data_IF_470259245363
#
_entry.id   IF_470259245363
#
_cell.length_a   1.000
_cell.length_b   1.000
_cell.length_c   1.000
_cell.angle_alpha   90.00
_cell.angle_beta   90.00
_cell.angle_gamma   90.00
#
_symmetry.space_group_name_H-M   'P 1'
#
loop_
_entity.id
_entity.type
_entity.pdbx_description
1 polymer ?
#
# COMPACT_ATOMS: atom_id res chain seq x y z
N UNK A 1 25.05 -3.36 -21.42
CA UNK A 1 23.06 -3.18 -20.92
C UNK A 1 22.97 -4.10 -20.63
N UNK A 2 22.65 -4.31 -18.97
CA UNK A 2 21.42 -5.64 -18.39
C UNK A 2 19.97 -5.88 -18.82
N UNK A 3 19.77 -6.96 -19.15
CA UNK A 3 18.55 -7.00 -19.62
C UNK A 3 17.19 -6.66 -18.77
N UNK A 4 16.83 -5.26 -19.26
CA UNK A 4 15.40 -4.91 -18.79
C UNK A 4 13.97 -5.70 -18.32
N UNK A 5 12.55 -5.49 -17.65
CA UNK A 5 11.81 -6.08 -17.83
C UNK A 5 10.67 -4.76 -18.41
N UNK A 6 9.62 -5.10 -18.56
CA UNK A 6 8.77 -4.14 -18.75
C UNK A 6 7.40 -3.69 -17.96
N UNK A 7 7.31 -2.56 -17.26
CA UNK A 7 6.70 -2.58 -15.94
C UNK A 7 4.87 -2.36 -16.92
N UNK A 8 4.24 -3.09 -16.73
CA UNK A 8 2.89 -3.04 -16.74
C UNK A 8 1.82 -1.71 -15.97
N UNK A 9 0.78 -2.41 -15.91
CA UNK A 9 -0.22 -1.62 -15.18
C UNK A 9 -0.95 -2.39 -14.23
N UNK A 10 -0.96 -1.78 -12.82
CA UNK A 10 -1.64 -1.93 -11.89
C UNK A 10 -3.36 -1.85 -11.64
N UNK A 11 -3.90 -0.82 -12.27
CA UNK A 11 -4.79 -0.50 -12.19
C UNK A 11 -6.07 -1.51 -12.59
N UNK A 12 -5.64 -1.73 -14.01
CA UNK A 12 -6.72 -2.45 -14.86
C UNK A 12 -6.23 -4.95 -13.96
N UNK A 13 -5.87 -4.78 -13.01
CA UNK A 13 -6.29 -6.04 -12.42
C UNK A 13 -7.39 -6.41 -11.80
N UNK A 14 -7.52 -8.02 -12.32
CA UNK A 14 -8.66 -8.61 -12.07
C UNK A 14 -8.59 -9.72 -11.73
N UNK A 15 -9.40 -10.06 -10.59
CA UNK A 15 -9.72 -11.34 -9.54
C UNK A 15 -9.45 -12.57 -10.26
N UNK A 16 -8.95 -13.43 -10.18
CA UNK A 16 -9.05 -14.62 -11.22
C UNK A 16 -8.05 -14.59 -12.07
N UNK A 17 -7.17 -13.40 -12.74
CA UNK A 17 -5.93 -13.16 -13.62
C UNK A 17 -5.08 -13.85 -13.19
N UNK A 18 -4.09 -14.69 -13.59
CA UNK A 18 -3.19 -15.33 -13.66
C UNK A 18 -1.85 -14.36 -13.15
N UNK A 19 -0.86 -14.76 -12.57
CA UNK A 19 0.30 -14.20 -12.37
C UNK A 19 1.55 -15.05 -11.79
N UNK A 20 2.59 -14.74 -12.05
CA UNK A 20 4.01 -15.36 -12.42
C UNK A 20 5.03 -14.61 -11.22
N UNK A 21 5.11 -15.36 -9.71
CA UNK A 21 6.05 -14.27 -9.28
C UNK A 21 7.53 -14.80 -9.16
N UNK A 22 8.65 -14.49 -9.24
CA UNK A 22 9.91 -15.18 -10.03
C UNK A 22 10.67 -13.82 -8.54
N UNK A 23 11.57 -15.11 -8.11
CA UNK A 23 12.70 -14.71 -7.13
C UNK A 23 13.98 -15.53 -6.77
N UNK A 24 14.56 -15.43 -5.51
CA UNK A 24 15.42 -16.27 -5.33
C UNK A 24 15.11 -17.47 -4.10
N UNK A 25 14.56 -18.21 -4.16
CA UNK A 25 13.74 -18.59 -3.11
C UNK A 25 14.72 -18.90 -2.16
N UNK A 26 14.78 -18.96 -0.56
CA UNK A 26 15.66 -19.47 0.56
C UNK A 26 16.93 -18.90 -0.02
N UNK A 27 17.59 -18.22 -0.67
CA UNK A 27 18.89 -17.80 -1.54
C UNK A 27 19.73 -18.48 -2.22
N UNK A 28 19.39 -19.91 -2.11
CA UNK A 28 19.93 -20.98 -2.47
C UNK A 28 19.18 -21.33 -4.58
N UNK A 29 17.88 -21.04 -4.13
CA UNK A 29 17.41 -21.29 -5.57
C UNK A 29 17.17 -20.72 -6.46
N UNK A 30 18.08 -20.14 -7.25
CA UNK A 30 18.14 -18.92 -8.30
C UNK A 30 16.80 -19.07 -8.97
N UNK A 31 15.88 -18.14 -9.32
CA UNK A 31 15.11 -18.07 -10.68
C UNK A 31 14.06 -19.14 -9.84
N UNK A 32 13.61 -19.09 -8.95
CA UNK A 32 12.06 -19.78 -8.24
C UNK A 32 11.48 -19.43 -9.16
N UNK A 33 10.13 -19.68 -9.55
CA UNK A 33 9.25 -19.20 -10.11
C UNK A 33 8.06 -20.10 -9.59
N UNK A 34 7.09 -19.32 -9.32
CA UNK A 34 5.83 -19.76 -8.89
C UNK A 34 4.45 -18.88 -9.49
N UNK A 35 3.46 -19.99 -9.74
CA UNK A 35 2.41 -19.30 -10.24
C UNK A 35 0.97 -19.66 -9.64
N UNK A 36 0.14 -18.37 -10.20
CA UNK A 36 -0.75 -18.60 -9.04
C UNK A 36 -1.86 -17.60 -9.90
N UNK A 37 -3.12 -16.91 -8.69
CA UNK A 37 -3.83 -15.70 -9.28
C UNK A 37 -4.00 -14.25 -8.84
N UNK A 38 -4.52 -13.47 -8.95
CA UNK A 38 -4.81 -12.28 -8.19
C UNK A 38 -6.01 -12.93 -7.21
N UNK A 39 -5.93 -13.17 -6.50
CA UNK A 39 -6.99 -13.47 -5.50
C UNK A 39 -7.72 -12.43 -4.66
N UNK A 40 -7.33 -11.36 -4.51
CA UNK A 40 -8.11 -9.95 -4.37
C UNK A 40 -6.68 -8.56 -4.39
N UNK A 41 -7.44 -7.70 -4.54
CA UNK A 41 -7.38 -6.38 -4.83
C UNK A 41 -8.12 -5.17 -3.41
N UNK A 42 -6.77 -4.07 -3.20
CA UNK A 42 -6.83 -3.16 -2.26
C UNK A 42 -6.82 -3.55 -0.92
N UNK A 43 -5.86 -4.49 -0.85
CA UNK A 43 -6.41 -5.31 1.07
C UNK A 43 -5.05 -4.12 1.45
N UNK A 44 -5.80 -3.79 2.76
CA UNK A 44 -5.04 -3.71 4.15
C UNK A 44 -4.16 -4.44 4.68
N UNK A 45 -3.16 -4.68 5.18
CA UNK A 45 -2.36 -5.37 5.73
C UNK A 45 -1.64 -5.28 6.65
N UNK A 46 -0.97 -5.44 7.82
CA UNK A 46 -0.10 -5.08 8.68
C UNK A 46 0.51 -6.03 8.48
N UNK A 47 2.16 -6.01 8.04
CA UNK A 47 3.45 -6.63 7.61
C UNK A 47 4.57 -6.25 9.41
N UNK A 48 5.16 -7.35 9.42
CA UNK A 48 6.11 -7.29 10.36
C UNK A 48 7.45 -6.71 9.75
N UNK A 49 8.21 -6.58 10.43
CA UNK A 49 9.64 -6.30 9.43
C UNK A 49 10.73 -7.21 10.56
N UNK A 50 11.49 -7.39 9.91
CA UNK A 50 12.77 -8.32 10.46
C UNK A 50 13.64 -7.41 11.96
N UNK A 51 12.65 -6.40 12.13
CA UNK A 51 13.51 -5.39 13.25
C UNK A 51 12.17 -5.49 14.36
N UNK A 52 10.72 -5.82 14.04
CA UNK A 52 10.01 -5.78 15.18
C UNK A 52 9.29 -5.01 15.05
N UNK A 53 9.01 -3.90 14.28
CA UNK A 53 8.43 -2.89 13.59
C UNK A 53 6.43 -3.62 12.54
N UNK A 54 5.95 -2.93 13.17
CA UNK A 54 4.64 -3.16 11.72
C UNK A 54 4.82 -2.13 10.92
N UNK A 55 4.28 -2.97 9.99
CA UNK A 55 4.25 -1.30 8.92
C UNK A 55 2.88 -1.86 8.32
N UNK A 56 1.90 -0.44 7.85
CA UNK A 56 0.46 -0.73 7.31
C UNK A 56 0.71 -0.93 5.95
N UNK A 57 0.42 -1.62 5.21
CA UNK A 57 0.35 -1.33 3.64
C UNK A 57 -0.59 -1.54 3.01
N UNK A 58 -0.84 -0.45 2.60
CA UNK A 58 -2.56 -0.51 1.98
C UNK A 58 -2.47 -1.02 0.59
N UNK A 59 -3.65 -1.01 -0.39
CA UNK A 59 -3.85 -1.23 -1.99
C UNK A 59 -3.12 -2.48 -2.17
N UNK A 60 -2.79 -3.26 -1.21
CA UNK A 60 -1.68 -4.57 -2.03
C UNK A 60 -2.71 -5.58 -2.93
N UNK A 61 -1.65 -5.98 -3.44
CA UNK A 61 -2.31 -7.24 -4.84
C UNK A 61 -2.45 -8.35 -3.72
N UNK A 62 -3.41 -9.48 -3.55
CA UNK A 62 -3.59 -10.28 -2.83
C UNK A 62 -3.27 -11.48 -3.92
N UNK A 63 -2.56 -13.02 -3.87
CA UNK A 63 -1.74 -13.95 -4.82
C UNK A 63 -2.07 -15.20 -4.01
N UNK A 64 -2.69 -16.31 -4.32
CA UNK A 64 -1.99 -17.25 -4.16
C UNK A 64 -1.05 -18.17 -4.89
N UNK A 65 -0.13 -17.29 -5.88
CA UNK A 65 1.42 -17.79 -6.05
C UNK A 65 2.41 -17.44 -4.78
N UNK A 66 2.79 -18.67 -5.06
CA UNK A 66 3.83 -18.67 -3.31
C UNK A 66 4.74 -17.70 -3.35
N UNK A 67 4.70 -16.96 -2.45
CA UNK A 67 5.30 -16.19 -2.09
C UNK A 67 6.20 -16.35 -0.82
N UNK A 68 7.43 -16.57 -0.54
CA UNK A 68 8.43 -17.30 0.01
C UNK A 68 9.29 -16.66 0.88
N UNK A 69 10.21 -16.53 1.65
CA UNK A 69 11.54 -16.02 1.75
C UNK A 69 12.58 -16.16 0.66
N UNK A 70 13.25 -14.84 0.08
CA UNK A 70 13.68 -14.65 -1.56
C UNK A 70 13.42 -14.88 -2.52
N UNK A 71 11.68 -14.56 -2.02
CA UNK A 71 11.08 -14.15 -3.64
C UNK A 71 10.31 -12.44 -3.29
N UNK A 72 10.33 -12.40 -2.03
CA UNK A 72 10.27 -10.73 -1.65
C UNK A 72 10.89 -9.72 -1.95
N UNK A 73 10.82 -8.48 -2.60
CA UNK A 73 11.49 -8.00 -3.36
C UNK A 73 11.92 -8.22 -5.40
N UNK A 74 11.07 -9.50 -5.40
CA UNK A 74 10.91 -9.79 -6.84
C UNK A 74 9.45 -9.65 -7.72
N UNK A 75 9.67 -9.49 -9.02
CA UNK A 75 8.51 -9.13 -9.63
C UNK A 75 7.88 -10.04 -9.48
N UNK A 76 6.03 -9.47 -9.33
CA UNK A 76 4.91 -10.43 -9.56
C UNK A 76 4.45 -9.99 -10.96
N UNK A 77 4.31 -11.08 -12.07
CA UNK A 77 4.46 -10.78 -13.78
C UNK A 77 2.90 -11.01 -14.03
N UNK A 78 2.16 -10.86 -15.00
CA UNK A 78 1.45 -11.04 -15.91
C UNK A 78 1.94 -11.92 -16.64
N UNK A 79 0.79 -12.41 -17.74
CA UNK A 79 1.29 -13.74 -18.87
C UNK A 79 2.07 -13.12 -19.72
N UNK A 80 1.87 -11.41 -20.05
CA UNK A 80 3.07 -11.04 -20.89
C UNK A 80 4.26 -10.61 -20.63
N UNK A 81 4.90 -11.31 -19.26
CA UNK A 81 6.17 -11.02 -18.94
C UNK A 81 6.06 -9.52 -18.21
N UNK A 82 5.26 -8.64 -18.19
CA UNK A 82 5.17 -7.46 -17.73
C UNK A 82 4.82 -7.52 -15.89
N UNK A 83 5.86 -6.44 -15.23
CA UNK A 83 5.88 -6.13 -14.10
C UNK A 83 4.06 -5.73 -13.75
N UNK A 84 3.44 -6.09 -12.49
CA UNK A 84 2.44 -5.63 -12.44
C UNK A 84 2.98 -5.59 -10.95
N UNK A 85 3.42 -5.84 -10.15
CA UNK A 85 3.62 -5.85 -8.98
C UNK A 85 5.39 -6.18 -8.14
N UNK A 86 5.34 -6.20 -7.04
CA UNK A 86 6.52 -6.48 -6.32
C UNK A 86 6.02 -7.28 -5.22
N UNK A 87 6.54 -8.46 -5.12
CA UNK A 87 6.60 -9.59 -4.35
C UNK A 87 6.81 -8.81 -2.63
N UNK A 88 6.11 -8.87 -1.24
CA UNK A 88 6.45 -8.22 -0.33
C UNK A 88 5.93 -9.23 0.52
N UNK A 89 4.85 -9.89 1.28
CA UNK A 89 4.60 -10.31 2.61
C UNK A 89 3.81 -11.44 2.02
N UNK A 90 4.29 -12.31 3.22
CA UNK A 90 2.84 -13.69 3.54
C UNK A 90 2.17 -13.15 4.56
N UNK A 91 1.16 -13.52 4.95
CA UNK A 91 0.07 -13.49 5.91
C UNK A 91 0.82 -14.39 6.83
N UNK A 92 1.15 -14.31 7.94
CA UNK A 92 1.44 -15.09 9.31
C UNK A 92 0.14 -16.01 9.70
N UNK A 93 0.62 -17.72 9.60
CA UNK A 93 -0.38 -18.68 10.01
C UNK A 93 -1.39 -18.76 8.55
N UNK A 94 -1.89 -18.54 7.87
CA UNK A 94 -2.34 -18.84 6.69
C UNK A 94 -1.21 -19.55 5.20
N UNK A 95 -1.97 -19.97 4.73
CA UNK A 95 -1.26 -20.44 3.63
C UNK A 95 -2.12 -20.10 2.27
N UNK A 96 -0.54 -20.30 1.17
CA UNK A 96 -1.17 -19.53 0.22
C UNK A 96 -1.46 -18.03 -0.12
N UNK A 97 -1.25 -17.29 0.85
CA UNK A 97 -1.97 -15.58 0.73
C UNK A 97 -0.53 -15.22 1.07
N UNK A 98 -0.38 -14.67 -0.37
CA UNK A 98 0.95 -13.51 -0.76
C UNK A 98 0.22 -12.09 -1.00
N UNK A 99 1.00 -11.46 -0.60
CA UNK A 99 1.09 -10.15 -1.21
C UNK A 99 2.34 -9.45 -1.87
N UNK A 100 1.50 -8.97 -2.77
CA UNK A 100 2.32 -7.70 -3.29
C UNK A 100 1.94 -5.97 -3.80
N UNK A 101 3.14 -5.26 -3.60
CA UNK A 101 2.82 -3.65 -3.63
C UNK A 101 2.64 -3.70 -5.22
N UNK A 102 1.64 -2.98 -6.02
CA UNK A 102 1.23 -2.34 -7.01
C UNK A 102 2.13 -1.39 -7.93
N UNK A 103 2.60 -2.56 -9.16
CA UNK A 103 3.31 -1.72 -9.54
C UNK A 103 3.78 0.09 -10.07
N UNK A 104 2.11 0.04 -9.94
CA UNK A 104 1.97 1.77 -10.11
C UNK A 104 2.66 2.83 -9.12
N UNK A 105 2.12 1.91 -8.05
CA UNK A 105 2.64 2.89 -7.05
C UNK A 105 4.59 3.07 -6.86
N UNK A 106 5.01 1.93 -7.37
CA UNK A 106 6.70 1.52 -7.37
C UNK A 106 6.88 2.44 -8.83
N UNK A 107 6.42 2.64 -9.64
CA UNK A 107 6.56 3.95 -10.67
C UNK A 107 6.78 5.21 -10.10
N UNK A 108 5.84 5.64 -9.30
CA UNK A 108 5.97 6.75 -9.16
C UNK A 108 7.56 7.08 -8.48
N UNK A 109 8.04 6.08 -7.57
CA UNK A 109 8.99 5.78 -6.67
C UNK A 109 10.46 5.87 -7.51
N UNK A 110 10.07 5.55 -8.55
CA UNK A 110 11.38 5.21 -9.51
C UNK A 110 11.82 6.36 -10.47
N UNK A 111 10.66 7.08 -10.60
CA UNK A 111 10.41 8.27 -11.09
C UNK A 111 10.93 9.66 -10.18
N UNK A 112 10.66 9.55 -8.84
CA UNK A 112 11.40 10.65 -8.07
C UNK A 112 12.88 10.36 -7.85
N UNK A 113 13.25 9.03 -7.90
CA UNK A 113 14.67 8.52 -7.87
C UNK A 113 15.58 8.73 -9.08
N UNK A 114 15.07 8.73 -10.06
CA UNK A 114 15.87 9.04 -11.02
C UNK A 114 15.65 10.47 -11.63
N UNK A 115 14.85 11.56 -11.28
CA UNK A 115 14.73 12.82 -11.24
C UNK A 115 15.02 13.82 -9.94
N UNK A 116 14.92 13.46 -9.02
CA UNK A 116 15.29 14.13 -7.97
C UNK A 116 16.22 13.37 -6.69
N UNK A 117 16.81 11.93 -7.23
CA UNK A 117 17.89 11.47 -6.48
C UNK A 117 17.01 10.53 -4.95
N UNK A 118 15.94 10.81 -4.64
CA UNK A 118 15.50 10.33 -3.60
C UNK A 118 13.80 10.16 -3.61
N UNK A 119 12.99 9.33 -3.32
CA UNK A 119 11.36 9.35 -3.11
C UNK A 119 10.99 10.59 -2.79
N UNK A 120 9.96 11.06 -3.01
CA UNK A 120 9.16 11.93 -2.00
C UNK A 120 8.36 11.05 -1.75
N UNK A 121 7.79 11.10 -0.81
CA UNK A 121 6.48 11.07 0.00
C UNK A 121 5.81 12.40 0.22
N UNK A 122 4.73 12.62 -0.04
CA UNK A 122 3.85 14.00 0.32
C UNK A 122 3.93 13.66 2.03
N UNK A 123 3.93 14.95 2.56
CA UNK A 123 3.37 14.92 4.27
C UNK A 123 2.45 16.39 4.44
N UNK A 124 0.98 15.76 4.81
CA UNK A 124 0.17 16.60 4.59
C UNK A 124 0.66 17.06 6.77
N UNK A 125 1.17 16.15 7.25
CA UNK A 125 1.02 16.48 8.91
C UNK A 125 -0.17 16.44 9.98
N UNK A 126 -0.73 15.51 9.60
CA UNK A 126 -2.10 14.77 10.35
C UNK A 126 -2.26 13.85 10.71
N UNK A 127 -2.68 13.86 11.63
CA UNK A 127 -3.27 12.04 12.55
C UNK A 127 -4.71 12.10 12.17
N UNK A 128 -5.66 11.08 11.55
CA UNK A 128 -6.97 10.54 11.10
C UNK A 128 -7.48 9.57 11.52
N UNK A 129 -8.54 9.35 11.60
CA UNK A 129 -9.35 7.99 11.48
C UNK A 129 -10.14 8.22 9.78
N UNK A 130 -10.44 6.87 9.24
CA UNK A 130 -11.55 6.90 7.98
C UNK A 130 -12.72 6.69 8.94
N UNK A 131 -13.78 8.22 7.77
CA UNK A 131 -15.11 7.69 8.64
C UNK A 131 -16.23 6.37 7.85
N UNK A 132 -16.32 5.49 8.88
CA UNK A 132 -16.94 4.63 8.70
C UNK A 132 -18.63 4.65 9.56
N UNK A 133 -19.68 3.47 9.27
CA UNK A 133 -20.78 3.39 9.93
C UNK A 133 -21.14 3.50 11.10
N UNK A 134 -19.38 3.12 11.60
CA UNK A 134 -19.25 2.82 12.76
C UNK A 134 -18.61 3.81 13.75
N UNK A 135 -18.06 4.86 12.72
CA UNK A 135 -16.84 6.15 13.63
C UNK A 135 -18.81 7.34 13.32
N UNK A 136 -19.06 7.22 11.95
CA UNK A 136 -20.27 8.45 12.09
C UNK A 136 -21.11 8.11 13.34
N UNK A 137 -21.78 7.09 13.41
CA UNK A 137 -22.70 6.93 14.79
C UNK A 137 -21.50 7.42 16.05
N UNK A 138 -20.44 6.76 16.40
CA UNK A 138 -19.84 7.13 17.69
C UNK A 138 -19.81 8.72 18.17
N UNK A 139 -19.46 9.54 16.72
CA UNK A 139 -19.17 10.68 16.75
C UNK A 139 -19.82 11.63 16.20
N UNK A 140 -21.44 11.14 16.19
CA UNK A 140 -22.62 12.15 15.81
C UNK A 140 -22.41 12.39 14.42
N UNK A 141 -21.37 11.83 13.17
CA UNK A 141 -20.96 12.50 11.83
C UNK A 141 -22.34 12.73 11.28
N UNK A 142 -22.37 13.73 10.35
CA UNK A 142 -23.23 13.97 9.15
C UNK A 142 -22.99 13.33 7.61
N UNK A 143 -21.56 13.24 8.14
CA UNK A 143 -21.05 12.56 6.76
C UNK A 143 -21.02 11.43 7.06
N UNK A 144 -21.11 10.12 5.79
CA UNK A 144 -20.70 8.74 6.24
C UNK A 144 -18.95 8.29 5.72
N UNK A 145 -18.50 9.43 4.75
CA UNK A 145 -17.06 9.00 4.37
C UNK A 145 -16.32 10.36 4.86
N UNK A 146 -14.84 10.29 4.18
CA UNK A 146 -13.66 11.07 4.84
C UNK A 146 -13.09 10.74 5.89
N UNK A 147 -11.69 11.75 6.05
CA UNK A 147 -10.79 11.59 6.70
C UNK A 147 -10.69 12.44 8.06
N UNK A 148 -11.32 12.14 9.21
CA UNK A 148 -11.87 13.12 10.64
C UNK A 148 -10.66 13.09 11.08
N UNK A 149 -10.26 14.55 11.45
CA UNK A 149 -8.42 14.47 12.09
C UNK A 149 -9.16 14.57 13.24
N UNK A 150 -8.02 13.49 13.74
CA UNK A 150 -8.22 13.41 15.42
C UNK A 150 -7.16 13.12 15.91
N UNK A 151 -6.43 13.20 17.48
CA UNK A 151 -5.71 13.05 18.15
C UNK A 151 -5.19 11.12 18.14
N UNK A 152 -4.06 10.77 18.64
CA UNK A 152 -3.22 9.60 18.48
C UNK A 152 -3.69 9.43 20.21
N UNK A 153 -3.50 8.14 20.79
CA UNK A 153 -3.92 7.54 21.88
C UNK A 153 -2.86 8.70 23.02
N UNK A 154 -2.25 8.65 22.56
CA UNK A 154 -1.12 9.45 23.91
C UNK A 154 -0.77 10.60 23.55
N UNK A 155 -0.99 11.61 24.65
CA UNK A 155 -0.79 13.29 24.41
C UNK A 155 0.42 13.74 23.53
N UNK A 156 1.13 12.96 23.30
CA UNK A 156 2.05 13.82 21.84
C UNK A 156 1.52 13.52 20.89
N UNK A 157 0.36 12.41 20.57
CA UNK A 157 -0.17 12.20 19.22
C UNK A 157 -1.16 13.14 19.13
N UNK A 158 -0.56 14.74 18.24
CA UNK A 158 -0.93 15.88 17.98
C UNK A 158 -2.06 15.27 16.52
N UNK A 159 -3.56 15.96 16.74
CA UNK A 159 -4.11 15.67 15.57
C UNK A 159 -3.47 16.62 14.45
N UNK A 160 -2.73 17.68 14.89
CA UNK A 160 -2.25 18.36 13.51
C UNK A 160 -0.50 18.54 13.93
N UNK A 161 -0.08 18.07 13.13
CA UNK A 161 1.74 18.62 13.64
C UNK A 161 2.12 19.73 13.19
N UNK A 162 2.51 20.55 14.39
CA UNK A 162 2.98 22.05 14.32
C UNK A 162 4.12 22.34 12.86
N UNK A 163 3.72 23.19 12.55
CA UNK A 163 4.48 23.62 11.44
C UNK A 163 4.46 23.02 10.28
N UNK A 164 3.94 21.95 9.95
CA UNK A 164 3.03 21.48 8.48
C UNK A 164 2.71 21.96 7.83
N UNK A 165 2.36 21.34 6.57
CA UNK A 165 1.17 21.97 5.76
C UNK A 165 0.04 22.27 6.36
N UNK A 166 -0.34 20.97 7.00
CA UNK A 166 -2.12 21.10 7.71
C UNK A 166 -2.21 21.92 8.49
N UNK A 167 -1.27 22.12 9.00
CA UNK A 167 -1.35 23.67 10.46
C UNK A 167 -0.94 25.13 9.51
N UNK A 168 -0.24 25.03 8.68
CA UNK A 168 0.04 26.27 7.75
C UNK A 168 -1.58 26.71 6.75
N UNK A 169 -2.09 26.01 6.69
CA UNK A 169 -3.43 25.44 6.00
C UNK A 169 -4.25 25.71 6.98
N UNK A 170 -4.65 25.54 8.28
CA UNK A 170 -5.59 26.21 9.02
C UNK A 170 -6.34 24.87 9.50
N UNK A 171 -5.85 23.67 8.99
CA UNK A 171 -6.39 22.26 9.76
C UNK A 171 -6.35 22.30 11.20
N UNK A 172 -7.42 21.82 12.19
CA UNK A 172 -7.53 21.24 13.40
C UNK A 172 -8.30 20.39 13.39
N UNK A 173 -8.02 20.01 15.04
CA UNK A 173 -8.90 18.86 15.22
C UNK A 173 -10.45 18.44 15.67
N UNK A 174 -10.58 18.09 14.73
CA UNK A 174 -12.00 17.78 14.66
C UNK A 174 -12.55 18.01 13.23
N UNK A 175 -11.67 18.69 12.32
CA UNK A 175 -11.88 18.79 10.84
C UNK A 175 -12.16 17.02 10.48
N UNK A 176 -12.91 17.12 8.93
CA UNK A 176 -13.06 16.54 8.27
C UNK A 176 -12.83 16.87 6.50
N UNK A 177 -11.77 15.72 5.93
CA UNK A 177 -11.21 15.83 4.75
C UNK A 177 -12.16 15.24 4.11
N UNK A 178 -13.03 15.35 3.15
CA UNK A 178 -14.30 14.80 2.74
C UNK A 178 -13.25 14.25 1.08
N UNK A 179 -12.63 14.81 0.37
CA UNK A 179 -12.04 14.46 -0.91
C UNK A 179 -10.60 15.50 -0.88
N UNK A 180 -9.99 14.85 -1.93
CA UNK A 180 -8.47 15.41 -2.08
C UNK A 180 -8.58 15.27 -3.56
N UNK A 181 -8.59 16.52 -4.32
CA UNK A 181 -8.21 16.45 -6.05
C UNK A 181 -9.66 16.22 -6.44
N UNK A 182 -10.93 15.93 -6.00
CA UNK A 182 -12.06 15.59 -6.44
C UNK A 182 -12.01 14.31 -5.99
N UNK A 183 -11.35 13.35 -5.76
CA UNK A 183 -11.51 11.88 -5.51
C UNK A 183 -11.69 11.71 -3.56
N UNK A 184 -13.22 11.95 -3.22
CA UNK A 184 -13.48 11.56 -2.40
C UNK A 184 -12.69 10.22 -1.33
N UNK A 185 -12.69 10.94 -0.12
CA UNK A 185 -11.63 9.82 0.75
C UNK A 185 -12.82 8.46 1.49
N UNK A 186 -12.16 7.36 1.31
CA UNK A 186 -13.13 6.29 1.60
C UNK A 186 -12.02 5.04 2.43
N UNK A 187 -12.71 3.81 2.64
CA UNK A 187 -11.98 3.02 3.16
C UNK A 187 -11.25 2.01 1.84
N UNK A 188 -11.93 2.34 0.95
CA UNK A 188 -11.30 2.25 -0.36
C UNK A 188 -9.52 2.84 -1.23
N UNK A 189 -10.32 4.25 -0.85
CA UNK A 189 -9.25 4.96 -1.02
C UNK A 189 -8.96 6.14 -0.12
N UNK A 190 -7.27 6.29 0.50
CA UNK A 190 -6.91 7.17 1.21
C UNK A 190 -5.65 7.35 0.83
#
# INVERSE_FOLDING_TARGET
NLPTVILGDSNNLQIGQSVIAIGNALGEFRNTVSIGVVSGLARSITATTSGGAAEKLDQVIQTDAAINKGNSGGPLLNLRGEVIGINTAIAQGAQNIGFALPINAVKKDIKDVKEKGKIIAPFLGVRYILINEAIKKVNNLEVDHGALIQRGKNPEDLAVIPGSPADKAGLVENDIVLEIDGQKITEEYT
#
